data_IF_580485197172
#
_entry.id   IF_580485197172
#
_cell.length_a   1.000
_cell.length_b   1.000
_cell.length_c   1.000
_cell.angle_alpha   90.00
_cell.angle_beta   90.00
_cell.angle_gamma   90.00
#
_symmetry.space_group_name_H-M   'P 1'
#
loop_
_entity.id
_entity.type
_entity.pdbx_description
1 polymer ?
#
# COMPACT_ATOMS: atom_id res chain seq x y z
N UNK A 1 -0.30 3.91 -10.66
CA UNK A 1 0.12 5.00 -10.45
C UNK A 1 -0.33 6.12 -11.50
N UNK A 2 -0.14 5.76 -12.97
CA UNK A 2 -1.06 6.36 -13.86
C UNK A 2 -2.20 7.16 -13.29
N UNK A 3 -3.23 5.99 -12.43
CA UNK A 3 -4.61 6.32 -12.09
C UNK A 3 -4.54 7.73 -11.18
N UNK A 4 -2.97 8.06 -10.88
CA UNK A 4 -3.01 9.25 -9.57
C UNK A 4 -2.38 10.79 -10.17
N UNK A 5 -2.48 10.50 -11.56
CA UNK A 5 -1.91 11.66 -12.07
C UNK A 5 -2.84 12.80 -12.29
N UNK A 6 -2.16 13.50 -12.00
CA UNK A 6 -3.65 14.82 -11.35
C UNK A 6 -4.75 15.14 -10.35
N UNK A 7 -4.53 14.42 -9.81
CA UNK A 7 -5.70 13.94 -8.59
C UNK A 7 -4.85 13.68 -6.94
N UNK A 8 -3.85 13.52 -6.59
CA UNK A 8 -3.13 13.88 -5.40
C UNK A 8 -1.75 14.05 -5.00
N UNK A 9 -2.22 15.17 -4.02
CA UNK A 9 -0.82 16.16 -3.37
C UNK A 9 -0.11 14.97 -2.98
N UNK A 10 -0.41 14.17 -2.39
CA UNK A 10 0.47 13.51 -1.47
C UNK A 10 -0.33 11.32 -1.32
N UNK A 11 0.92 10.69 -1.42
CA UNK A 11 0.59 9.62 -1.93
C UNK A 11 1.37 8.66 -1.04
N UNK A 12 0.56 7.78 -0.12
CA UNK A 12 1.50 7.40 1.12
C UNK A 12 1.48 5.66 0.21
N UNK A 13 2.39 5.07 0.53
CA UNK A 13 2.81 3.43 -0.31
C UNK A 13 3.00 3.19 1.19
N UNK A 14 2.42 2.24 1.48
CA UNK A 14 2.20 0.93 2.38
C UNK A 14 3.54 -0.23 1.94
N UNK A 15 4.33 -0.07 3.04
CA UNK A 15 5.47 -1.21 2.52
C UNK A 15 6.10 -2.20 3.67
N UNK A 16 5.73 -3.65 3.22
CA UNK A 16 6.01 -4.53 4.21
C UNK A 16 7.56 -4.19 4.20
N UNK A 17 8.49 -4.09 5.37
CA UNK A 17 9.74 -3.77 5.70
C UNK A 17 10.45 -3.57 6.88
N UNK A 18 11.75 -3.79 7.42
CA UNK A 18 11.95 -3.84 8.47
C UNK A 18 12.24 -2.22 9.10
N UNK A 19 12.56 -1.44 7.99
CA UNK A 19 12.99 -0.28 8.39
C UNK A 19 12.21 0.50 6.88
N UNK A 20 12.54 1.90 7.08
CA UNK A 20 11.83 3.50 6.24
C UNK A 20 12.77 2.89 4.80
N UNK A 21 14.40 2.93 5.04
CA UNK A 21 15.40 2.87 3.88
C UNK A 21 15.48 1.83 3.18
N UNK A 22 14.58 0.24 3.55
CA UNK A 22 14.84 -1.35 3.00
C UNK A 22 13.16 -0.42 2.42
N UNK A 23 12.54 -0.31 2.88
CA UNK A 23 10.98 0.32 2.03
C UNK A 23 11.23 1.04 1.10
N UNK A 24 12.03 2.22 1.55
CA UNK A 24 12.43 2.84 0.16
C UNK A 24 13.15 2.08 -1.55
N UNK A 25 13.72 1.74 -0.64
CA UNK A 25 14.97 0.68 -1.65
C UNK A 25 13.90 -0.62 -2.11
N UNK A 26 12.58 -1.23 -1.60
CA UNK A 26 11.87 -1.96 -2.36
C UNK A 26 10.92 -1.46 -3.40
N UNK A 27 10.58 0.50 -2.81
CA UNK A 27 9.91 0.64 -3.47
C UNK A 27 10.47 0.91 -4.71
N UNK A 28 11.98 1.66 -4.71
CA UNK A 28 12.54 2.08 -5.94
C UNK A 28 12.83 1.31 -7.02
N UNK A 29 13.30 0.13 -6.58
CA UNK A 29 13.96 -1.20 -6.93
C UNK A 29 12.24 -1.82 -7.59
N UNK A 30 11.25 -1.57 -7.05
CA UNK A 30 10.15 -2.08 -8.17
C UNK A 30 9.88 -1.47 -9.24
N UNK A 31 9.25 0.38 -9.07
CA UNK A 31 8.95 1.18 -9.86
C UNK A 31 10.21 1.20 -10.79
N UNK A 32 11.77 1.06 -10.81
CA UNK A 32 12.30 0.77 -12.51
C UNK A 32 12.55 -0.49 -12.76
N UNK A 33 11.37 -1.11 -12.52
CA UNK A 33 11.85 -2.26 -13.06
C UNK A 33 10.79 -2.28 -14.29
N UNK A 34 10.21 -1.24 -14.05
CA UNK A 34 8.60 -0.83 -14.84
C UNK A 34 8.52 0.58 -15.75
N UNK A 35 9.30 1.31 -15.23
CA UNK A 35 9.55 2.71 -15.66
C UNK A 35 10.75 3.26 -15.76
N UNK A 36 11.23 4.64 -16.62
CA UNK A 36 12.36 5.22 -16.56
C UNK A 36 12.70 5.83 -15.40
N UNK A 37 13.69 5.61 -15.44
CA UNK A 37 14.18 6.83 -14.19
C UNK A 37 14.16 8.29 -13.65
N UNK A 38 13.75 9.13 -15.00
CA UNK A 38 13.02 10.63 -15.14
C UNK A 38 11.12 10.60 -14.45
N UNK A 39 10.75 9.33 -14.79
CA UNK A 39 9.66 9.18 -14.64
C UNK A 39 9.58 8.38 -12.95
N UNK A 40 10.21 7.54 -12.86
CA UNK A 40 10.17 7.53 -11.50
C UNK A 40 11.15 8.74 -10.69
N UNK A 41 11.60 9.59 -10.73
CA UNK A 41 12.14 10.64 -10.05
C UNK A 41 10.93 11.58 -9.54
N UNK A 42 10.10 12.18 -10.67
CA UNK A 42 8.53 12.47 -11.09
C UNK A 42 7.89 12.00 -9.87
N UNK A 43 7.51 11.06 -9.86
CA UNK A 43 6.80 10.12 -9.02
C UNK A 43 7.09 9.84 -7.84
N UNK A 44 8.37 9.62 -7.34
CA UNK A 44 9.09 9.91 -6.13
C UNK A 44 8.85 11.77 -5.41
N UNK A 45 8.52 12.83 -6.19
CA UNK A 45 7.81 14.14 -5.69
C UNK A 45 6.91 14.17 -4.33
N UNK A 46 6.04 13.36 -5.12
CA UNK A 46 4.76 13.00 -4.21
C UNK A 46 4.55 11.75 -3.26
N UNK A 47 5.44 11.02 -2.95
CA UNK A 47 4.95 9.70 -2.28
C UNK A 47 5.68 9.53 -1.37
N UNK A 48 4.95 8.86 -0.16
CA UNK A 48 5.64 8.89 1.19
C UNK A 48 5.67 7.48 1.24
N UNK A 49 6.59 7.24 2.15
CA UNK A 49 6.70 5.62 2.82
C UNK A 49 6.07 5.46 3.94
N UNK A 50 5.12 4.25 3.95
CA UNK A 50 4.45 3.42 5.55
C UNK A 50 5.67 2.67 5.24
N UNK A 51 6.09 2.21 6.87
CA UNK A 51 6.36 0.58 7.32
C UNK A 51 5.36 0.29 7.52
N UNK A 52 4.95 -0.89 7.37
CA UNK A 52 4.04 -1.58 8.13
C UNK A 52 3.83 -3.09 7.05
N UNK A 53 2.46 -4.13 7.87
CA UNK A 53 2.20 -5.01 7.62
C UNK A 53 0.81 -5.00 7.90
N UNK A 54 0.45 -6.01 7.09
CA UNK A 54 -1.62 -5.85 7.19
C UNK A 54 -1.31 -6.71 8.49
N UNK A 55 -0.72 -7.94 8.83
CA UNK A 55 -0.86 -8.62 9.99
C UNK A 55 -0.60 -7.61 11.24
N UNK A 56 0.12 -6.53 11.45
CA UNK A 56 0.17 -5.75 12.59
C UNK A 56 0.00 -4.04 11.75
N UNK A 57 -1.15 -3.95 11.21
CA UNK A 57 -1.58 -2.74 11.19
C UNK A 57 -2.28 -1.42 12.36
N UNK A 58 -2.05 -2.16 13.65
CA UNK A 58 -2.41 -1.61 14.79
C UNK A 58 -1.40 -0.63 14.95
N UNK A 59 -0.15 -1.15 15.15
CA UNK A 59 1.50 -0.92 14.91
C UNK A 59 1.82 0.36 14.40
N UNK A 60 0.87 0.64 13.68
CA UNK A 60 1.59 1.64 12.20
C UNK A 60 0.56 3.09 12.78
N UNK A 61 1.53 4.16 12.85
CA UNK A 61 0.97 5.85 13.02
C UNK A 61 0.36 5.75 11.19
N UNK A 62 -0.46 6.00 11.27
CA UNK A 62 -1.21 6.17 9.62
C UNK A 62 -1.13 7.37 9.46
N UNK A 63 -1.40 8.23 8.72
CA UNK A 63 -1.67 9.64 8.31
C UNK A 63 -3.29 10.05 8.99
N UNK A 64 -3.51 11.27 9.47
CA UNK A 64 -4.52 11.67 9.72
C UNK A 64 -5.90 12.12 9.47
N UNK A 65 -5.63 11.99 8.01
CA UNK A 65 -6.56 12.36 6.57
C UNK A 65 -6.30 11.46 5.32
N UNK A 66 -7.30 10.45 4.64
CA UNK A 66 -7.24 9.57 4.10
C UNK A 66 -8.28 10.11 2.98
N UNK A 67 -8.06 10.47 1.83
CA UNK A 67 -8.87 10.67 0.84
C UNK A 67 -9.84 9.47 0.06
N UNK A 68 -8.98 8.81 -0.28
CA UNK A 68 -9.19 7.40 -0.82
C UNK A 68 -7.80 6.66 -0.65
N UNK A 69 -8.30 5.17 -0.39
CA UNK A 69 -7.60 3.81 0.13
C UNK A 69 -7.63 2.80 -0.96
N UNK A 70 -6.37 2.43 -1.84
CA UNK A 70 -6.78 1.92 -2.81
C UNK A 70 -5.92 0.66 -2.40
N UNK A 71 -6.82 -0.88 -2.17
CA UNK A 71 -6.24 -1.83 -1.76
C UNK A 71 -5.93 -2.80 -3.01
N UNK A 72 -4.81 -3.12 -2.96
CA UNK A 72 -4.18 -3.72 -4.10
C UNK A 72 -3.03 -4.52 -3.34
N UNK A 73 -2.87 -4.94 -2.11
CA UNK A 73 -2.15 -5.87 -1.35
C UNK A 73 -2.64 -6.96 -1.48
N UNK A 74 -1.96 -8.13 -1.92
CA UNK A 74 -3.19 -9.36 -1.30
C UNK A 74 -1.63 -10.70 -1.66
N UNK A 75 -1.61 -11.61 -0.61
CA UNK A 75 -0.67 -12.91 -0.92
C UNK A 75 -1.53 -13.51 -2.02
N UNK A 76 -0.90 -14.07 -3.08
CA UNK A 76 -1.46 -14.37 -4.31
C UNK A 76 -0.99 -15.67 -4.44
N UNK A 77 -0.13 -16.30 -3.56
CA UNK A 77 0.42 -17.74 -4.02
C UNK A 77 -0.62 -18.76 -4.22
N UNK A 78 -0.18 -19.72 -5.38
CA UNK A 78 -1.03 -20.48 -5.96
C UNK A 78 -0.93 -21.96 -4.83
N UNK A 79 -0.01 -22.07 -3.81
CA UNK A 79 0.19 -23.63 -2.96
C UNK A 79 0.62 -22.72 -1.90
N UNK A 80 -0.37 -22.87 -0.52
CA UNK A 80 -0.01 -22.71 0.50
C UNK A 80 -1.00 -22.57 1.15
N UNK A 81 -0.90 -22.91 2.93
CA UNK A 81 -1.79 -23.46 3.71
C UNK A 81 -2.82 -22.56 3.73
N UNK A 82 -4.60 -22.87 3.82
CA UNK A 82 -5.71 -21.86 3.40
C UNK A 82 -5.53 -20.83 4.93
N UNK A 83 -4.72 -21.30 6.41
CA UNK A 83 -4.98 -20.30 6.97
C UNK A 83 -4.43 -18.80 6.88
N UNK A 84 -2.88 -19.22 6.11
CA UNK A 84 -2.11 -18.12 5.90
C UNK A 84 -3.02 -16.72 4.81
N UNK A 85 -3.85 -17.43 4.03
CA UNK A 85 -5.05 -17.29 2.95
C UNK A 85 -5.36 -15.90 3.79
N UNK A 86 -6.33 -16.72 4.56
CA UNK A 86 -7.20 -16.27 5.02
C UNK A 86 -6.89 -14.80 6.32
N UNK A 87 -5.78 -15.02 6.79
CA UNK A 87 -4.77 -13.89 7.68
C UNK A 87 -4.86 -12.82 6.73
N UNK A 88 -3.88 -13.12 5.89
CA UNK A 88 -3.46 -11.58 5.18
C UNK A 88 -4.88 -10.83 4.20
N UNK A 89 -5.40 -12.13 3.29
CA UNK A 89 -6.55 -11.55 2.63
C UNK A 89 -7.42 -11.38 2.83
N UNK A 90 -8.39 -12.16 4.35
CA UNK A 90 -9.53 -11.23 4.73
C UNK A 90 -9.20 -10.39 5.65
N UNK A 91 -8.59 -10.57 7.34
CA UNK A 91 -8.16 -9.88 8.04
C UNK A 91 -7.88 -8.48 7.96
N UNK A 92 -6.45 -9.10 6.44
CA UNK A 92 -6.09 -7.41 6.06
C UNK A 92 -6.93 -6.63 5.26
N UNK A 93 -8.14 -7.23 4.51
CA UNK A 93 -9.37 -6.35 4.13
C UNK A 93 -9.95 -5.77 5.32
N UNK A 94 -10.70 -6.51 6.05
CA UNK A 94 -11.43 -6.00 7.02
C UNK A 94 -10.77 -4.71 7.66
N UNK A 95 -9.70 -4.91 7.88
CA UNK A 95 -8.77 -3.88 8.63
C UNK A 95 -8.89 -2.49 7.76
N UNK A 96 -8.26 -2.67 6.31
CA UNK A 96 -8.65 -1.87 5.81
C UNK A 96 -9.74 -1.26 5.57
N UNK A 97 -11.03 -2.31 5.46
CA UNK A 97 -12.49 -1.26 5.12
C UNK A 97 -12.27 -0.37 6.39
N UNK A 98 -12.29 -0.81 7.92
CA UNK A 98 -12.33 -0.27 9.18
C UNK A 98 -11.71 1.01 9.00
N UNK A 99 -10.16 1.29 8.25
CA UNK A 99 -9.96 2.57 8.59
C UNK A 99 -10.00 3.16 7.17
N UNK A 100 -11.04 2.85 6.07
CA UNK A 100 -11.61 3.67 5.14
C UNK A 100 -12.90 4.16 5.98
N UNK A 101 -13.53 3.27 6.91
CA UNK A 101 -14.80 3.80 7.53
C UNK A 101 -14.26 5.10 8.22
N UNK A 102 -13.52 5.08 9.44
CA UNK A 102 -12.71 5.65 9.62
C UNK A 102 -12.23 6.89 10.02
N UNK A 103 -12.20 7.23 8.41
CA UNK A 103 -11.54 8.37 7.87
C UNK A 103 -12.63 9.17 6.69
N UNK A 104 -13.30 8.36 6.98
CA UNK A 104 -14.46 8.72 5.62
C UNK A 104 -14.02 8.02 4.16
N UNK A 105 -13.19 7.91 3.65
CA UNK A 105 -11.75 7.29 2.50
C UNK A 105 -13.23 6.35 1.86
N UNK A 106 -12.93 6.81 0.32
CA UNK A 106 -13.40 6.12 -0.60
C UNK A 106 -12.23 4.79 -0.62
N UNK A 107 -12.81 3.39 -0.89
CA UNK A 107 -12.10 2.50 -0.44
C UNK A 107 -12.32 1.79 -1.93
N UNK A 108 -10.69 1.46 -3.08
CA UNK A 108 -11.12 1.02 -4.14
C UNK A 108 -10.79 -0.54 -4.13
N UNK A 109 -11.58 -1.43 -3.56
CA UNK A 109 -10.41 -2.66 -3.56
C UNK A 109 -9.94 -3.50 -5.07
N UNK A 110 -9.25 -4.07 -4.93
CA UNK A 110 -8.76 -5.02 -6.35
C UNK A 110 -8.73 -6.30 -5.64
N UNK A 111 -9.81 -7.18 -6.94
CA UNK A 111 -10.08 -8.82 -6.56
C UNK A 111 -9.46 -9.13 -7.93
N UNK A 112 -9.80 -10.57 -7.77
CA UNK A 112 -9.85 -11.79 -8.83
C UNK A 112 -10.55 -12.10 -9.34
#
# INVERSE_FOLDING_TARGET
IEALQGYSHRIYCFIRADNEEIAWYKLMTNLNDYFSEETVEMMLSNIEVIVGDFECMDDVVLPENMDTIIHAGARTDHFGDDDEFEKVNVQGTVDVIRLAQQHHARLIYVST
#
